data_IF_839718546471
#
_entry.id   IF_839718546471
#
_cell.length_a   1.000
_cell.length_b   1.000
_cell.length_c   1.000
_cell.angle_alpha   90.00
_cell.angle_beta   90.00
_cell.angle_gamma   90.00
#
_symmetry.space_group_name_H-M   'P 1'
#
loop_
_entity.id
_entity.type
_entity.pdbx_description
1 polymer ?
#
# COMPACT_ATOMS: atom_id res chain seq x y z
N UNK A 1 -2.12 0.47 24.23
CA UNK A 1 -2.04 0.22 22.92
C UNK A 1 -0.75 -0.36 22.60
N UNK A 2 -0.46 -1.63 22.69
CA UNK A 2 0.42 -2.39 22.57
C UNK A 2 0.90 -3.01 21.90
N UNK A 3 -0.61 -4.00 21.07
CA UNK A 3 -0.22 -4.91 20.50
C UNK A 3 -1.15 -4.48 19.48
N UNK A 4 -0.23 -4.59 18.06
CA UNK A 4 -0.37 -4.45 16.58
C UNK A 4 -0.54 -5.24 15.73
N UNK A 5 -1.37 -5.23 15.05
CA UNK A 5 -1.36 -6.32 13.57
C UNK A 5 -1.29 -5.36 11.84
N UNK A 6 -0.28 -6.01 11.97
CA UNK A 6 0.55 -5.72 10.51
C UNK A 6 -0.02 -6.82 9.31
N UNK A 7 -0.83 -6.40 8.54
CA UNK A 7 -0.93 -6.93 7.46
C UNK A 7 0.12 -6.86 6.19
N UNK A 8 0.30 -7.60 5.49
CA UNK A 8 0.88 -7.31 4.28
C UNK A 8 2.86 -7.39 5.22
N UNK A 9 2.96 -7.55 6.49
CA UNK A 9 4.06 -7.28 7.46
C UNK A 9 5.17 -8.13 6.68
N UNK A 10 5.25 -8.96 6.24
CA UNK A 10 6.60 -9.33 5.08
C UNK A 10 6.87 -9.21 3.80
N UNK A 11 6.56 -7.85 3.66
CA UNK A 11 6.62 -7.23 2.38
C UNK A 11 7.72 -6.40 2.92
N UNK A 12 8.30 -5.26 1.58
CA UNK A 12 9.22 -4.21 1.91
C UNK A 12 8.78 -3.13 3.10
N UNK A 13 7.99 -2.31 2.94
CA UNK A 13 7.33 -1.56 4.01
C UNK A 13 7.16 -2.35 5.39
N UNK A 14 6.10 -3.23 5.58
CA UNK A 14 5.83 -4.42 6.26
C UNK A 14 6.91 -4.60 7.81
N UNK A 15 8.48 -5.09 6.96
CA UNK A 15 8.90 -5.99 7.36
C UNK A 15 9.82 -4.71 8.46
N UNK A 16 10.07 -3.73 7.13
CA UNK A 16 10.72 -2.27 8.20
C UNK A 16 10.31 -2.35 8.90
N UNK A 17 9.02 -1.77 9.15
CA UNK A 17 7.71 -1.41 10.15
C UNK A 17 7.69 -2.27 10.96
N UNK A 18 7.58 -3.47 10.76
CA UNK A 18 7.86 -4.49 12.08
C UNK A 18 8.90 -4.10 13.03
N UNK A 19 10.21 -4.02 12.44
CA UNK A 19 11.75 -3.80 13.33
C UNK A 19 11.73 -2.80 13.92
N UNK A 20 10.70 -1.61 13.45
CA UNK A 20 10.73 -0.03 13.81
C UNK A 20 9.97 0.04 14.84
N UNK A 21 8.88 -0.92 15.19
CA UNK A 21 7.89 -1.03 16.20
C UNK A 21 8.42 -1.97 17.20
N UNK A 22 8.82 -2.96 16.94
CA UNK A 22 9.60 -4.17 17.96
C UNK A 22 10.53 -2.99 18.69
N UNK A 23 11.08 -2.69 18.30
CA UNK A 23 13.04 -1.71 18.60
C UNK A 23 11.59 -0.68 19.73
N UNK A 24 10.65 -0.38 19.49
CA UNK A 24 9.79 0.41 20.32
C UNK A 24 9.23 0.13 21.49
N UNK A 25 9.27 -1.55 21.39
CA UNK A 25 8.24 -1.94 22.32
C UNK A 25 7.02 -2.57 22.52
N UNK A 26 6.71 -2.48 21.07
CA UNK A 26 5.00 -2.91 20.65
C UNK A 26 5.60 -4.37 20.43
N UNK A 27 4.56 -5.33 20.48
CA UNK A 27 4.25 -6.43 20.03
C UNK A 27 3.63 -6.50 18.76
N UNK A 28 4.31 -7.01 17.67
CA UNK A 28 3.60 -6.89 16.38
C UNK A 28 3.20 -8.61 16.53
N UNK A 29 2.11 -8.67 15.70
CA UNK A 29 1.30 -9.95 14.95
C UNK A 29 1.07 -9.67 13.65
N UNK A 30 2.13 -10.67 12.52
CA UNK A 30 1.99 -10.35 11.18
C UNK A 30 0.92 -11.08 10.18
N UNK A 31 0.14 -10.89 9.43
CA UNK A 31 -1.05 -11.22 8.52
C UNK A 31 -0.70 -11.54 7.23
N UNK A 32 -0.18 -12.30 7.04
CA UNK A 32 0.55 -12.24 5.54
C UNK A 32 0.49 -13.80 4.56
N UNK A 33 -0.08 -13.81 3.21
CA UNK A 33 0.39 -15.39 2.67
C UNK A 33 1.64 -15.51 2.11
N UNK A 34 2.97 -14.98 2.07
CA UNK A 34 3.57 -15.03 1.33
C UNK A 34 3.67 -15.42 0.07
N UNK A 35 3.25 -14.31 -0.62
CA UNK A 35 2.76 -14.50 -2.20
C UNK A 35 4.17 -14.79 -2.44
N UNK A 36 3.95 -15.90 -3.93
CA UNK A 36 4.81 -16.42 -4.64
C UNK A 36 5.81 -15.05 -5.25
N UNK A 37 4.69 -13.99 -5.57
CA UNK A 37 5.83 -12.85 -6.46
C UNK A 37 7.01 -12.07 -5.75
N UNK A 38 6.47 -11.56 -4.48
CA UNK A 38 6.93 -11.19 -3.01
C UNK A 38 8.44 -12.19 -3.00
N UNK A 39 8.05 -13.09 -2.12
CA UNK A 39 8.96 -14.07 -1.31
C UNK A 39 9.63 -15.21 -2.36
N UNK A 40 9.56 -15.16 -3.75
CA UNK A 40 10.02 -16.39 -4.60
C UNK A 40 9.10 -18.24 -3.91
N UNK A 41 9.36 -18.77 -4.78
CA UNK A 41 8.61 -20.40 -5.07
C UNK A 41 8.78 -20.61 -3.72
N UNK A 42 10.06 -20.99 -3.02
CA UNK A 42 10.02 -21.10 -1.67
C UNK A 42 9.62 -20.41 -0.21
N UNK A 43 8.67 -19.15 -0.43
CA UNK A 43 8.61 -18.31 0.30
C UNK A 43 9.31 -18.38 1.40
N UNK A 44 10.92 -18.05 1.11
CA UNK A 44 12.07 -17.83 2.29
C UNK A 44 12.43 -16.16 1.66
N UNK A 45 11.84 -15.48 1.69
CA UNK A 45 12.41 -14.49 1.47
C UNK A 45 13.11 -13.45 2.73
N UNK A 46 14.29 -13.42 2.35
CA UNK A 46 15.15 -11.84 3.28
C UNK A 46 14.33 -11.24 4.16
N UNK A 47 12.98 -10.70 3.92
CA UNK A 47 12.18 -9.89 4.33
C UNK A 47 11.09 -10.30 5.58
N UNK A 48 10.64 -11.91 5.23
CA UNK A 48 10.78 -12.58 5.92
C UNK A 48 11.00 -13.31 7.29
N UNK A 49 12.48 -13.50 7.15
CA UNK A 49 13.55 -14.19 7.49
C UNK A 49 13.72 -13.49 8.34
N UNK A 50 13.55 -11.72 8.35
CA UNK A 50 14.35 -10.63 9.11
C UNK A 50 13.61 -10.39 10.37
N UNK A 51 11.49 -10.80 10.13
CA UNK A 51 10.86 -10.33 11.14
C UNK A 51 10.07 -11.36 11.94
N UNK A 52 10.23 -12.92 11.18
CA UNK A 52 9.48 -14.26 12.00
C UNK A 52 9.92 -14.64 13.31
N UNK A 53 11.39 -14.19 13.98
CA UNK A 53 11.49 -14.36 14.68
C UNK A 53 11.35 -12.89 16.41
N UNK A 54 11.19 -12.06 15.55
CA UNK A 54 10.81 -10.71 16.49
C UNK A 54 9.18 -10.27 16.80
N UNK A 55 8.34 -11.40 15.93
CA UNK A 55 6.86 -11.19 15.74
C UNK A 55 6.04 -12.53 16.13
N UNK A 56 5.01 -12.67 16.33
CA UNK A 56 3.94 -13.95 16.30
C UNK A 56 3.24 -13.61 14.79
N UNK A 57 3.92 -14.63 13.81
CA UNK A 57 3.29 -14.60 12.59
C UNK A 57 2.42 -15.57 12.29
N UNK A 58 1.02 -15.15 11.22
CA UNK A 58 0.10 -15.87 10.96
C UNK A 58 0.57 -15.90 9.53
N UNK A 59 0.42 -17.13 9.19
CA UNK A 59 0.32 -17.39 7.25
C UNK A 59 -0.96 -17.41 7.58
N UNK A 60 -1.29 -16.75 6.27
CA UNK A 60 -3.15 -16.16 6.16
C UNK A 60 -3.03 -14.76 5.22
N UNK A 61 -4.61 -15.25 4.67
CA UNK A 61 -4.97 -14.28 3.31
C UNK A 61 -5.99 -13.23 3.91
N UNK A 62 -5.81 -11.95 3.52
CA UNK A 62 -6.83 -10.94 4.19
C UNK A 62 -8.21 -11.86 3.08
N UNK A 63 -8.28 -12.16 2.40
CA UNK A 63 -9.65 -12.78 1.43
C UNK A 63 -9.74 -13.80 2.10
N UNK A 64 -9.65 -14.29 3.21
CA UNK A 64 -10.16 -15.23 4.66
C UNK A 64 -10.76 -14.79 5.91
N UNK A 65 -12.06 -14.88 5.95
CA UNK A 65 -12.39 -14.25 6.83
C UNK A 65 -11.97 -14.99 8.12
N UNK A 66 -11.69 -16.28 8.44
CA UNK A 66 -11.30 -16.82 9.82
C UNK A 66 -9.59 -16.68 9.76
N UNK A 67 -9.15 -16.05 8.93
CA UNK A 67 -7.54 -15.84 9.03
C UNK A 67 -7.71 -14.30 9.98
N UNK A 68 -8.72 -13.61 9.42
CA UNK A 68 -9.18 -12.07 10.19
C UNK A 68 -9.49 -12.19 11.39
N UNK A 69 -10.49 -13.31 11.78
CA UNK A 69 -10.93 -13.74 13.34
C UNK A 69 -9.55 -14.10 14.21
N UNK A 70 -8.55 -15.09 13.62
CA UNK A 70 -7.49 -15.39 14.38
C UNK A 70 -6.43 -14.13 14.18
N UNK A 71 -6.23 -12.95 13.68
CA UNK A 71 -5.19 -12.38 13.73
C UNK A 71 -5.49 -11.06 14.55
N UNK A 72 -6.88 -10.92 14.88
CA UNK A 72 -7.61 -9.61 15.16
C UNK A 72 -7.54 -10.02 16.38
N UNK A 73 -7.71 -11.11 16.90
CA UNK A 73 -7.79 -11.07 18.09
C UNK A 73 -6.66 -10.86 19.51
N UNK A 74 -6.55 -9.61 19.82
CA UNK A 74 -5.91 -9.35 21.52
C UNK A 74 -5.55 -8.07 21.11
N UNK A 75 -5.67 -7.59 19.51
CA UNK A 75 -5.10 -6.60 18.68
C UNK A 75 -5.33 -5.04 19.54
N UNK A 76 -4.84 -4.38 19.84
CA UNK A 76 -5.24 -2.72 19.86
C UNK A 76 -5.21 -1.65 18.93
N UNK A 77 -4.48 -2.38 18.03
CA UNK A 77 -4.65 -1.17 16.35
C UNK A 77 -4.25 -2.09 15.12
N UNK A 78 -4.42 -2.31 14.24
CA UNK A 78 -4.07 -2.43 12.39
C UNK A 78 -3.20 -1.72 11.58
N UNK A 79 -2.83 -1.55 11.21
CA UNK A 79 -1.91 -1.40 9.99
C UNK A 79 -2.12 -2.19 8.86
N UNK A 80 -2.83 -1.96 7.73
CA UNK A 80 -3.18 -2.61 6.89
C UNK A 80 -2.45 -2.14 5.85
N UNK A 81 -1.80 -2.93 4.94
CA UNK A 81 -0.65 -3.20 3.73
C UNK A 81 -0.71 -3.74 2.92
N UNK A 82 -1.48 -5.38 3.42
CA UNK A 82 -1.71 -6.41 2.53
C UNK A 82 -2.34 -5.87 0.85
N UNK A 83 -1.95 -5.83 0.29
CA UNK A 83 -1.96 -5.18 -1.46
C UNK A 83 -2.22 -6.35 -2.39
N UNK A 84 -2.53 -6.23 -3.73
CA UNK A 84 -1.77 -6.71 -4.66
C UNK A 84 -1.37 -5.43 -5.06
N UNK A 85 0.15 -4.59 -5.84
CA UNK A 85 0.60 -3.38 -6.38
C UNK A 85 0.98 -4.30 -7.57
N UNK A 86 0.88 -3.39 -8.49
CA UNK A 86 1.42 -3.28 -10.05
C UNK A 86 0.33 -2.91 -10.94
N UNK A 87 0.72 -1.58 -11.50
CA UNK A 87 -0.13 -0.39 -12.55
C UNK A 87 -0.60 -1.76 -13.52
N UNK A 88 0.70 -2.33 -14.04
CA UNK A 88 0.14 -3.03 -15.34
C UNK A 88 -0.41 -4.08 -15.11
N UNK A 89 0.10 -4.97 -14.18
CA UNK A 89 -0.82 -6.20 -13.48
C UNK A 89 -2.02 -6.27 -13.70
N UNK A 90 -2.66 -5.44 -13.00
CA UNK A 90 -3.92 -4.66 -12.28
C UNK A 90 -4.78 -4.48 -13.58
N UNK A 91 -4.32 -4.40 -14.96
CA UNK A 91 -5.25 -4.17 -16.14
C UNK A 91 -5.42 -5.29 -16.57
N UNK A 92 -4.81 -6.71 -15.97
CA UNK A 92 -5.13 -7.88 -17.00
C UNK A 92 -5.69 -9.45 -15.19
N UNK A 93 -5.54 -8.50 -14.29
CA UNK A 93 -5.67 -9.55 -13.10
C UNK A 93 -6.53 -9.06 -12.59
N UNK A 94 -7.72 -8.30 -13.12
CA UNK A 94 -8.63 -7.45 -12.69
C UNK A 94 -9.35 -8.17 -11.47
N UNK A 95 -9.53 -9.10 -11.19
CA UNK A 95 -10.11 -10.04 -9.95
C UNK A 95 -9.43 -10.12 -9.24
N UNK A 96 -8.22 -10.79 -9.39
CA UNK A 96 -7.33 -10.71 -8.50
C UNK A 96 -6.93 -9.57 -7.28
N UNK A 97 -6.89 -8.47 -7.99
CA UNK A 97 -6.71 -6.94 -7.74
C UNK A 97 -7.32 -6.31 -6.55
N UNK A 98 -9.05 -6.70 -7.14
CA UNK A 98 -10.48 -6.59 -6.19
C UNK A 98 -10.89 -7.51 -5.32
N UNK A 99 -10.24 -8.62 -5.04
CA UNK A 99 -10.23 -9.77 -4.26
C UNK A 99 -9.65 -9.28 -2.89
N UNK A 100 -8.16 -8.93 -3.42
CA UNK A 100 -7.20 -8.89 -2.19
C UNK A 100 -7.57 -7.07 -1.89
N UNK A 101 -7.46 -6.22 -2.42
CA UNK A 101 -7.19 -4.52 -2.19
C UNK A 101 -9.00 -4.17 -2.03
N UNK A 102 -9.70 -4.82 -2.30
CA UNK A 102 -11.00 -4.46 -2.07
C UNK A 102 -11.70 -5.22 -1.40
N UNK A 103 -11.93 -6.63 -1.71
CA UNK A 103 -13.02 -7.43 -0.76
C UNK A 103 -11.69 -7.78 0.61
N UNK A 104 -10.56 -7.53 0.65
CA UNK A 104 -9.71 -8.46 1.76
C UNK A 104 -10.05 -7.29 2.69
N UNK A 105 -9.93 -5.69 2.71
CA UNK A 105 -10.56 -4.33 2.95
C UNK A 105 -11.59 -4.20 3.65
N UNK A 106 -13.00 -4.99 3.03
CA UNK A 106 -13.69 -4.91 3.42
C UNK A 106 -14.52 -5.85 4.49
N UNK A 107 -13.64 -7.63 4.27
CA UNK A 107 -14.02 -7.98 5.53
C UNK A 107 -13.15 -7.62 7.02
N UNK A 108 -12.11 -7.11 6.66
CA UNK A 108 -11.10 -6.10 7.94
C UNK A 108 -12.33 -5.24 8.50
N UNK A 109 -13.15 -4.24 8.06
CA UNK A 109 -14.06 -3.35 7.59
C UNK A 109 -15.08 -4.25 8.52
N UNK A 110 -15.88 -5.19 7.72
CA UNK A 110 -17.02 -5.84 8.23
C UNK A 110 -16.70 -6.52 9.77
N UNK A 111 -15.93 -7.29 10.27
CA UNK A 111 -15.27 -7.47 11.04
C UNK A 111 -15.53 -6.75 12.53
N UNK A 112 -14.57 -5.31 12.21
CA UNK A 112 -14.50 -4.21 13.10
C UNK A 112 -15.73 -3.94 13.87
N UNK A 113 -16.73 -3.77 12.55
CA UNK A 113 -18.17 -2.85 12.91
C UNK A 113 -18.91 -4.29 13.73
N UNK A 114 -19.19 -5.50 13.01
CA UNK A 114 -20.11 -6.25 13.57
C UNK A 114 -19.23 -7.44 14.74
N UNK A 115 -18.44 -7.23 14.75
CA UNK A 115 -18.16 -8.58 16.18
C UNK A 115 -17.15 -7.43 17.10
N UNK A 116 -17.14 -8.37 18.45
CA UNK A 116 -16.59 -7.62 19.86
C UNK A 116 -15.31 -7.33 19.44
N UNK A 117 -14.02 -6.47 19.25
CA UNK A 117 -13.02 -6.63 19.63
C UNK A 117 -12.74 -5.21 20.30
N UNK A 118 -10.86 -5.04 20.34
CA UNK A 118 -10.24 -3.80 21.44
C UNK A 118 -9.42 -3.31 20.27
N UNK A 119 -9.60 -2.81 18.89
CA UNK A 119 -8.57 -2.47 18.23
C UNK A 119 -9.59 -0.61 18.07
N UNK A 120 -8.61 0.11 18.84
CA UNK A 120 -8.76 1.83 18.65
C UNK A 120 -8.25 2.52 17.53
N UNK A 121 -7.58 1.90 16.48
CA UNK A 121 -6.84 2.53 15.60
C UNK A 121 -6.58 1.68 14.38
N UNK A 122 -7.15 1.88 12.95
CA UNK A 122 -6.60 1.50 12.20
C UNK A 122 -6.14 2.34 10.53
N UNK A 123 -5.02 1.63 10.29
CA UNK A 123 -4.63 2.41 9.71
C UNK A 123 -4.29 2.12 8.22
N UNK A 124 -4.76 2.38 7.26
CA UNK A 124 -4.65 1.67 6.35
C UNK A 124 -3.78 2.27 4.93
N UNK A 125 -3.35 1.50 3.96
CA UNK A 125 -2.31 2.38 2.67
C UNK A 125 -3.12 3.09 1.82
N UNK A 126 -2.66 3.84 1.30
CA UNK A 126 -3.64 4.45 0.41
C UNK A 126 -2.31 4.74 -1.03
N UNK A 127 -2.40 4.95 -2.18
CA UNK A 127 -1.64 4.96 -3.07
C UNK A 127 -1.45 6.48 -3.51
N UNK A 128 0.35 6.45 -4.44
CA UNK A 128 0.79 7.71 -4.56
C UNK A 128 -0.23 7.58 -5.91
N UNK A 129 -0.54 7.02 -7.14
CA UNK A 129 -1.51 7.05 -7.75
C UNK A 129 -2.06 7.77 -8.14
N UNK A 130 -2.93 8.08 -6.56
CA UNK A 130 -4.15 9.52 -6.41
C UNK A 130 -3.30 10.73 -6.97
N UNK A 131 -2.01 11.06 -7.30
CA UNK A 131 -1.58 12.00 -7.61
C UNK A 131 -1.37 12.42 -8.92
N UNK A 132 -1.58 11.42 -9.76
CA UNK A 132 -1.46 11.24 -11.54
C UNK A 132 -0.05 11.49 -11.80
N UNK A 133 -0.24 12.50 -12.79
CA UNK A 133 1.34 12.87 -12.71
C UNK A 133 1.99 13.54 -11.94
N UNK A 134 1.54 14.19 -11.08
CA UNK A 134 1.82 15.01 -9.26
C UNK A 134 2.23 16.21 -10.26
N UNK A 135 3.33 16.76 -8.69
CA UNK A 135 3.46 18.46 -8.58
C UNK A 135 4.89 18.50 -9.56
N UNK A 136 4.82 19.59 -10.49
CA UNK A 136 5.31 20.62 -11.19
C UNK A 136 5.48 21.79 -10.86
N UNK A 137 6.71 22.43 -11.87
CA UNK A 137 6.91 24.02 -11.86
C UNK A 137 6.56 24.50 -13.19
N UNK A 138 5.78 25.12 -13.49
CA UNK A 138 5.86 26.51 -14.76
C UNK A 138 6.67 27.45 -14.38
N UNK A 139 7.71 28.20 -15.45
CA UNK A 139 8.40 29.27 -15.00
C UNK A 139 7.60 30.38 -15.05
N UNK A 140 6.20 30.52 -16.06
CA UNK A 140 5.21 31.32 -16.09
C UNK A 140 4.35 31.74 -15.17
N UNK A 141 4.01 30.37 -14.42
CA UNK A 141 2.87 29.73 -13.66
C UNK A 141 2.80 29.05 -13.04
N UNK A 142 4.28 29.06 -12.11
CA UNK A 142 4.39 28.60 -10.74
C UNK A 142 4.08 27.51 -10.54
N UNK A 143 3.28 26.99 -9.65
CA UNK A 143 2.95 25.35 -9.74
C UNK A 143 1.60 24.89 -10.34
N UNK A 144 2.00 23.85 -11.19
CA UNK A 144 0.75 23.27 -11.78
C UNK A 144 0.67 21.42 -11.17
N UNK A 145 -0.12 21.19 -11.84
CA UNK A 145 -1.00 19.79 -12.05
C UNK A 145 -1.37 19.72 -13.93
N UNK A 146 0.03 19.30 -14.46
CA UNK A 146 -0.59 18.89 -15.51
C UNK A 146 -1.25 17.49 -16.20
N UNK A 147 -2.04 17.63 -16.59
CA UNK A 147 -3.05 16.52 -17.27
C UNK A 147 -2.04 15.12 -17.71
N UNK A 148 -2.68 13.98 -18.37
CA UNK A 148 -2.10 12.78 -18.37
C UNK A 148 -0.84 12.92 -19.81
N UNK A 149 -0.01 12.20 -19.39
CA UNK A 149 0.64 12.25 -21.01
C UNK A 149 0.00 11.59 -22.00
N UNK A 150 0.04 12.52 -23.02
CA UNK A 150 -0.35 11.36 -24.27
C UNK A 150 -0.02 10.25 -24.95
N UNK A 151 -0.62 9.65 -24.60
CA UNK A 151 -0.49 7.94 -25.72
C UNK A 151 0.25 8.26 -26.84
N UNK A 152 -0.04 9.10 -28.28
CA UNK A 152 0.72 9.23 -29.10
C UNK A 152 2.15 9.88 -29.11
N UNK A 153 2.45 10.25 -27.85
CA UNK A 153 3.60 11.25 -27.81
C UNK A 153 4.34 10.20 -26.95
N UNK A 154 4.28 9.34 -26.01
CA UNK A 154 4.49 8.32 -25.34
C UNK A 154 5.30 7.38 -26.61
N UNK A 155 5.10 6.92 -27.52
CA UNK A 155 4.97 6.06 -28.54
C UNK A 155 5.79 6.43 -29.39
N UNK A 156 6.33 8.01 -29.64
CA UNK A 156 7.44 8.98 -30.43
C UNK A 156 8.08 8.88 -29.15
N UNK A 157 8.44 8.42 -28.19
CA UNK A 157 9.53 8.50 -27.61
C UNK A 157 9.39 10.21 -26.62
N UNK A 158 8.95 11.09 -26.46
CA UNK A 158 8.49 12.01 -25.83
C UNK A 158 7.46 11.91 -24.54
N UNK A 159 8.38 11.68 -23.74
CA UNK A 159 7.59 11.88 -22.37
C UNK A 159 7.74 13.30 -21.51
N UNK A 160 8.26 14.14 -21.93
CA UNK A 160 8.55 15.36 -21.28
C UNK A 160 6.78 16.22 -21.06
N UNK A 161 6.45 16.63 -20.12
CA UNK A 161 5.39 17.26 -19.80
C UNK A 161 5.57 18.83 -19.69
N UNK A 162 4.07 19.25 -20.76
CA UNK A 162 4.34 21.27 -21.04
C UNK A 162 3.25 21.64 -20.18
N UNK A 163 3.54 22.74 -19.65
CA UNK A 163 2.49 23.42 -19.17
C UNK A 163 0.96 23.79 -20.58
N UNK A 164 -0.37 23.16 -20.13
CA UNK A 164 -1.24 23.12 -20.35
C UNK A 164 -1.29 25.21 -20.62
N UNK A 165 -1.13 26.14 -20.28
CA UNK A 165 -1.61 27.49 -20.25
C UNK A 165 -0.55 27.84 -21.10
N UNK A 166 0.86 27.84 -21.33
CA UNK A 166 1.33 28.54 -22.31
C UNK A 166 2.15 27.69 -22.90
N UNK A 167 2.59 26.18 -23.06
CA UNK A 167 2.99 25.03 -23.76
C UNK A 167 4.76 25.61 -22.97
N UNK A 168 5.23 26.10 -21.94
CA UNK A 168 6.44 25.89 -21.89
C UNK A 168 6.94 24.49 -21.24
N UNK A 169 8.36 23.60 -20.91
CA UNK A 169 7.97 22.92 -20.41
C UNK A 169 8.25 22.66 -19.03
N UNK A 170 7.84 21.70 -18.46
CA UNK A 170 7.88 21.67 -17.13
C UNK A 170 8.36 21.41 -16.56
N UNK A 171 9.11 21.61 -14.76
CA UNK A 171 9.98 20.63 -14.13
C UNK A 171 9.22 20.05 -13.22
N UNK A 172 10.10 18.86 -12.61
CA UNK A 172 9.36 17.90 -11.88
C UNK A 172 9.84 18.44 -10.29
N UNK A 173 8.67 18.89 -9.69
CA UNK A 173 8.97 18.99 -7.94
C UNK A 173 8.16 17.75 -7.21
N UNK A 174 8.82 17.77 -5.72
CA UNK A 174 8.55 16.53 -4.86
C UNK A 174 6.77 16.77 -4.95
N UNK A 175 6.12 15.78 -5.11
CA UNK A 175 4.94 15.41 -4.22
C UNK A 175 4.81 15.33 -2.83
N UNK A 176 3.92 16.45 -2.42
CA UNK A 176 3.51 16.20 -1.10
C UNK A 176 2.17 15.79 -0.27
N UNK A 177 1.95 15.33 0.82
CA UNK A 177 0.39 15.55 1.01
C UNK A 177 -0.41 16.22 1.12
N UNK A 178 -0.46 17.86 0.70
CA UNK A 178 -0.84 19.18 0.28
C UNK A 178 -0.92 18.96 -1.10
N UNK A 179 -0.49 18.13 -2.09
CA UNK A 179 -0.43 18.05 -3.20
C UNK A 179 -1.85 17.70 -4.10
N UNK A 180 -2.24 18.43 -4.90
CA UNK A 180 -3.80 18.19 -5.35
C UNK A 180 -3.92 16.86 -5.87
N UNK A 181 -4.99 16.05 -5.43
CA UNK A 181 -5.36 14.73 -6.12
C UNK A 181 -5.93 14.72 -7.53
N UNK A 182 -5.65 13.77 -8.24
CA UNK A 182 -6.14 13.89 -9.57
C UNK A 182 -7.49 13.33 -9.51
N UNK A 183 -8.20 13.13 -10.34
CA UNK A 183 -9.87 12.85 -10.37
C UNK A 183 -9.65 11.50 -10.96
#
# INVERSE_FOLDING_TARGET
MKNILVTGGAGFIGSNLTKKLVSKGYNITILDNLSKQIHGKDQKSELYNSIKEISTFILGDVCNEEDWKKSLKGQDAVIHLAAETGTGQSMYEISRYNDVNILGTSHLLDFLANNKNSVKKLIIASSRSIYGEGKYKCENHGVVYPNDRIVSNMMKGKFDLFCDACGSELNLMPTDENSKIHP
#
